data_IF_988778017449
#
_entry.id   IF_988778017449
#
_cell.length_a   1.000
_cell.length_b   1.000
_cell.length_c   1.000
_cell.angle_alpha   90.00
_cell.angle_beta   90.00
_cell.angle_gamma   90.00
#
_symmetry.space_group_name_H-M   'P 1'
#
loop_
_entity.id
_entity.type
_entity.pdbx_description
1 polymer ?
#
# COMPACT_ATOMS: atom_id res chain seq x y z
N UNK A 1 -15.07 -18.42 23.24
CA UNK A 1 -15.14 -17.80 22.07
C UNK A 1 -15.52 -16.18 22.06
N UNK A 2 -14.10 -15.72 21.48
CA UNK A 2 -13.60 -14.25 21.41
C UNK A 2 -12.52 -13.84 22.39
N UNK A 3 -12.11 -14.19 22.98
CA UNK A 3 -10.66 -12.90 23.73
C UNK A 3 -9.78 -12.31 21.94
N UNK A 4 -9.81 -12.87 21.12
CA UNK A 4 -9.06 -12.11 20.35
C UNK A 4 -9.00 -10.61 20.08
N UNK A 5 -10.45 -9.71 20.19
CA UNK A 5 -10.59 -8.43 20.38
C UNK A 5 -10.45 -7.69 21.97
N UNK A 6 -9.26 -7.98 22.37
CA UNK A 6 -9.05 -7.45 23.76
C UNK A 6 -8.03 -6.22 23.47
N UNK A 7 -8.16 -5.23 24.05
CA UNK A 7 -7.46 -3.82 23.54
C UNK A 7 -5.83 -4.25 23.63
N UNK A 8 -4.96 -5.01 23.87
CA UNK A 8 -3.77 -5.26 23.92
C UNK A 8 -3.73 -5.75 22.18
N UNK A 9 -4.33 -6.38 21.76
CA UNK A 9 -4.30 -7.10 20.41
C UNK A 9 -4.40 -6.00 19.57
N UNK A 10 -5.27 -5.22 19.63
CA UNK A 10 -5.75 -3.53 18.72
C UNK A 10 -4.47 -3.18 18.92
N UNK A 11 -3.54 -2.03 20.05
CA UNK A 11 -2.15 -1.38 20.34
C UNK A 11 -0.97 -2.03 19.40
N UNK A 12 -1.45 -3.66 18.56
CA UNK A 12 -0.65 -4.38 18.01
C UNK A 12 -0.64 -4.11 16.71
N UNK A 13 -1.55 -4.21 16.01
CA UNK A 13 -2.49 -4.44 15.02
C UNK A 13 -2.71 -2.90 14.44
N UNK A 14 -2.86 -1.62 15.30
CA UNK A 14 -2.98 -0.37 15.29
C UNK A 14 -1.88 0.40 14.39
N UNK A 15 -0.89 0.16 14.44
CA UNK A 15 0.41 0.22 13.82
C UNK A 15 0.57 0.08 12.51
N UNK A 16 0.33 -1.17 12.39
CA UNK A 16 0.15 -2.08 11.03
C UNK A 16 -0.49 -1.65 10.06
N UNK A 17 -1.85 -1.51 10.56
CA UNK A 17 -2.99 -1.13 9.34
C UNK A 17 -2.78 0.77 9.47
N UNK A 18 -2.42 1.74 10.50
CA UNK A 18 -2.20 2.66 9.70
C UNK A 18 -0.92 3.00 9.07
N UNK A 19 0.26 2.29 9.13
CA UNK A 19 1.32 1.96 8.46
C UNK A 19 0.59 1.70 7.05
N UNK A 20 -0.08 0.26 6.89
CA UNK A 20 -0.94 -0.07 5.87
C UNK A 20 -1.57 1.63 5.03
N UNK A 21 -1.99 1.78 5.39
CA UNK A 21 -2.83 2.97 4.57
C UNK A 21 -2.02 3.68 4.71
N UNK A 22 -1.51 4.47 4.81
CA UNK A 22 -0.27 5.49 4.55
C UNK A 22 0.43 5.19 3.43
N UNK A 23 0.76 3.71 3.98
CA UNK A 23 1.39 2.90 2.17
C UNK A 23 0.95 3.27 0.83
N UNK A 24 -0.30 2.84 1.05
CA UNK A 24 -1.32 2.91 0.64
C UNK A 24 -1.72 3.91 -0.34
N UNK A 25 -1.83 5.28 0.09
CA UNK A 25 -2.55 6.79 -0.01
C UNK A 25 -1.05 6.87 -0.72
N UNK A 26 0.16 6.62 0.30
CA UNK A 26 1.33 6.92 -0.77
C UNK A 26 1.76 7.05 -2.06
N UNK A 27 1.67 5.75 -2.31
CA UNK A 27 1.93 4.85 -3.97
C UNK A 27 0.86 5.17 -4.56
N UNK A 28 -0.79 5.36 -4.38
CA UNK A 28 -1.62 6.15 -5.54
C UNK A 28 -0.95 7.46 -5.53
N UNK A 29 -1.07 8.51 -4.61
CA UNK A 29 -0.37 10.07 -5.03
C UNK A 29 0.82 9.72 -5.86
N UNK A 30 2.05 9.28 -5.50
CA UNK A 30 3.02 8.84 -6.31
C UNK A 30 2.53 8.63 -7.90
N UNK A 31 1.66 7.32 -8.18
CA UNK A 31 1.19 7.45 -9.09
C UNK A 31 0.49 7.95 -10.40
N UNK A 32 0.39 8.90 -9.82
CA UNK A 32 -0.66 9.63 -10.11
C UNK A 32 0.01 11.34 -10.57
N UNK A 33 1.08 11.20 -9.44
CA UNK A 33 2.11 11.72 -10.31
C UNK A 33 3.03 11.94 -10.83
N UNK A 34 3.84 11.05 -10.71
CA UNK A 34 5.03 10.64 -11.62
C UNK A 34 5.11 10.02 -12.28
N UNK A 35 3.47 8.71 -12.68
CA UNK A 35 3.67 8.09 -13.46
C UNK A 35 3.92 6.48 -13.05
N UNK A 36 3.74 5.21 -14.11
CA UNK A 36 4.49 4.00 -13.83
C UNK A 36 5.12 3.56 -15.11
N UNK A 37 6.74 2.91 -14.37
CA UNK A 37 7.71 2.92 -15.55
C UNK A 37 7.05 1.26 -16.05
N UNK A 38 6.68 0.52 -15.78
CA UNK A 38 6.41 -0.68 -16.45
C UNK A 38 5.08 -1.02 -16.55
N UNK A 39 3.78 -0.45 -16.24
CA UNK A 39 2.41 -1.08 -16.71
C UNK A 39 1.72 0.32 -16.12
N UNK A 40 0.19 0.25 -17.17
CA UNK A 40 -0.42 1.20 -17.01
C UNK A 40 -0.57 2.17 -15.38
N UNK A 41 -0.89 3.97 -15.45
CA UNK A 41 -1.24 3.84 -14.22
C UNK A 41 -2.77 3.16 -13.57
N UNK A 42 -3.54 2.80 -14.29
CA UNK A 42 -4.47 2.33 -13.31
C UNK A 42 -4.99 0.75 -13.02
N UNK A 43 -3.88 -0.11 -13.83
CA UNK A 43 -2.95 -1.42 -13.19
C UNK A 43 -2.77 -1.30 -12.05
N UNK A 44 -1.38 -0.42 -11.93
CA UNK A 44 -1.02 -0.40 -11.14
C UNK A 44 -1.56 0.14 -9.24
N UNK A 45 -2.29 0.96 -9.52
CA UNK A 45 -3.45 1.14 -8.91
C UNK A 45 -4.26 -0.02 -8.07
N UNK A 46 -5.17 -0.36 -9.33
CA UNK A 46 -5.23 -1.68 -8.94
C UNK A 46 -4.84 -2.69 -8.50
N UNK A 47 -3.39 -3.24 -8.50
CA UNK A 47 -2.11 -3.76 -7.95
C UNK A 47 -2.12 -3.39 -6.20
N UNK A 48 -2.38 -2.01 -6.40
CA UNK A 48 -1.54 -1.59 -4.41
C UNK A 48 -2.98 -1.66 -3.79
N UNK A 49 -4.15 -1.45 -4.41
CA UNK A 49 -5.21 -1.85 -4.11
C UNK A 49 -6.06 -3.20 -3.43
N UNK A 50 -5.53 -4.44 -4.19
CA UNK A 50 -6.31 -5.34 -4.30
C UNK A 50 -5.55 -6.75 -3.84
N UNK A 51 -3.76 -6.25 -3.83
CA UNK A 51 -3.05 -7.07 -2.98
C UNK A 51 -2.55 -6.52 -1.41
N UNK A 52 -2.98 -5.44 -1.30
CA UNK A 52 -3.17 -4.62 0.59
C UNK A 52 -1.62 -4.60 0.83
N UNK A 53 -0.55 -4.89 1.43
CA UNK A 53 0.35 -4.58 1.48
C UNK A 53 1.74 -4.62 0.26
N UNK A 54 1.45 -6.04 0.05
CA UNK A 54 2.57 -6.56 -1.34
C UNK A 54 2.14 -5.67 -2.54
N UNK A 55 0.65 -5.24 -2.56
CA UNK A 55 1.08 -4.18 -3.57
C UNK A 55 1.84 -2.63 -3.55
N UNK A 56 1.71 -2.06 -2.82
CA UNK A 56 2.64 -0.96 -2.66
C UNK A 56 3.31 -1.67 -2.35
N UNK A 57 4.41 -2.37 -2.03
CA UNK A 57 5.69 -2.77 -2.02
C UNK A 57 5.82 -2.73 -2.96
N UNK A 58 5.36 -3.70 -3.78
CA UNK A 58 5.71 -4.26 -5.10
C UNK A 58 5.44 -2.29 -5.99
N UNK A 59 5.13 -1.78 -5.84
CA UNK A 59 4.98 -0.69 -6.66
C UNK A 59 6.42 0.03 -6.21
N UNK A 60 7.19 0.10 -5.19
CA UNK A 60 7.86 1.02 -4.47
C UNK A 60 8.99 0.54 -5.49
N UNK A 61 9.72 -1.22 -5.60
CA UNK A 61 10.41 -1.87 -6.15
C UNK A 61 10.50 -1.84 -7.83
N UNK A 62 9.42 -2.00 -8.68
CA UNK A 62 9.10 -2.41 -9.55
C UNK A 62 8.27 -1.06 -10.65
N UNK A 63 7.33 -1.21 -9.72
CA UNK A 63 6.83 0.09 -10.49
C UNK A 63 6.90 2.07 -11.07
N UNK A 64 7.40 2.31 -9.73
CA UNK A 64 8.12 3.52 -9.06
C UNK A 64 9.06 3.81 -10.80
N UNK A 65 8.69 4.88 -11.24
CA UNK A 65 9.16 5.49 -12.03
C UNK A 65 10.66 5.77 -11.91
N UNK A 66 12.12 5.90 -11.89
CA UNK A 66 13.33 6.31 -10.93
C UNK A 66 13.64 7.87 -11.73
N UNK A 67 13.03 8.04 -13.05
CA UNK A 67 13.24 9.19 -13.56
C UNK A 67 12.47 10.79 -13.37
N UNK A 68 12.19 10.72 -12.11
CA UNK A 68 12.06 12.22 -11.70
C UNK A 68 13.19 12.81 -10.44
#
# INVERSE_FOLDING_TARGET
MNELLNLQNLALIMPLALLQIGLLIFCIQKIIREGTRNLSKPLWILIVVFINLLGPVMYLFLGRNENV
#
